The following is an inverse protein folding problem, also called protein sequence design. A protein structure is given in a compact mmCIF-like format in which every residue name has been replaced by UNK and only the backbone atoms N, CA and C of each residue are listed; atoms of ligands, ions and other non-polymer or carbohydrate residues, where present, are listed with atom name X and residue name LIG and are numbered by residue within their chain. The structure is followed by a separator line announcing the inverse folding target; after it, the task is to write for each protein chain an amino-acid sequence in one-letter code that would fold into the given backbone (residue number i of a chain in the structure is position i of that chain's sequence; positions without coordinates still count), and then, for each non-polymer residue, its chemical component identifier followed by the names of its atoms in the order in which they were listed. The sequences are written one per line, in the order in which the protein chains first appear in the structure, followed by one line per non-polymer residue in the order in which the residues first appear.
data_IF_803387303249
#
_entry.id   IF_803387303249
#
_cell.length_a   1.000
_cell.length_b   1.000
_cell.length_c   1.000
_cell.angle_alpha   90.00
_cell.angle_beta   90.00
_cell.angle_gamma   90.00
#
_symmetry.space_group_name_H-M   'P 1'
#
loop_
_entity.id
_entity.type
_entity.pdbx_description
1 polymer ?
#
# COMPACT_ATOMS: atom_id res chain seq x y z
N UNK A 1 7.85 11.16 22.02
CA UNK A 1 6.86 10.53 21.17
C UNK A 1 7.53 9.31 20.14
N UNK A 2 7.43 8.42 20.64
CA UNK A 2 8.43 6.97 19.86
C UNK A 2 7.87 7.54 17.92
N UNK A 3 9.42 7.16 17.72
CA UNK A 3 9.44 6.56 16.49
C UNK A 3 8.81 6.03 16.09
N UNK A 4 8.09 5.21 15.27
CA UNK A 4 7.51 4.24 14.70
C UNK A 4 8.28 3.66 13.77
N UNK A 5 9.45 2.73 14.53
CA UNK A 5 10.32 2.03 13.52
C UNK A 5 9.51 1.14 12.36
N UNK A 6 9.76 1.36 11.34
CA UNK A 6 9.43 0.47 10.11
C UNK A 6 9.85 -0.50 10.14
N UNK A 7 7.83 -1.13 10.64
CA UNK A 7 7.96 -2.28 10.90
C UNK A 7 8.25 -3.54 9.87
N UNK A 8 9.00 -4.75 9.70
CA UNK A 8 9.18 -5.26 8.65
C UNK A 8 8.11 -5.55 7.89
N UNK A 9 6.68 -5.38 8.40
CA UNK A 9 5.62 -5.68 7.35
C UNK A 9 5.44 -4.27 6.91
N UNK A 10 5.71 -3.14 7.13
CA UNK A 10 5.69 -1.54 6.77
C UNK A 10 6.61 -2.25 4.91
N UNK A 11 7.93 -2.53 5.38
CA UNK A 11 9.23 -2.77 3.94
C UNK A 11 8.43 -3.80 3.27
N UNK A 12 7.79 -4.77 3.83
CA UNK A 12 7.45 -6.13 2.93
C UNK A 12 6.54 -5.51 1.94
N UNK A 13 5.17 -5.13 2.46
CA UNK A 13 4.00 -4.17 1.76
C UNK A 13 4.84 -3.10 0.82
N UNK A 14 5.75 -2.27 1.06
CA UNK A 14 6.35 -1.43 0.35
C UNK A 14 6.69 -2.04 -1.08
N UNK A 15 7.57 -2.79 -0.64
CA UNK A 15 8.53 -3.79 -1.74
C UNK A 15 7.43 -4.48 -2.89
N UNK A 16 6.65 -4.97 -2.30
CA UNK A 16 5.45 -5.85 -2.93
C UNK A 16 4.65 -4.86 -3.79
N UNK A 17 4.01 -3.54 -3.31
CA UNK A 17 3.84 -1.97 -4.54
C UNK A 17 4.48 -1.46 -5.28
N UNK A 18 5.97 -1.75 -5.11
CA UNK A 18 6.48 -0.93 -5.89
C UNK A 18 6.61 -2.27 -7.42
N UNK A 19 6.60 -3.65 -6.86
CA UNK A 19 7.17 -4.46 -8.17
C UNK A 19 5.87 -4.46 -8.90
N UNK A 20 4.66 -3.82 -8.38
CA UNK A 20 3.19 -4.15 -8.80
C UNK A 20 3.06 -2.88 -9.39
N UNK A 21 3.88 -1.64 -9.07
CA UNK A 21 3.27 -0.16 -10.09
C UNK A 21 5.07 0.29 -10.03
N UNK A 22 5.35 0.02 -10.77
CA UNK A 22 6.79 0.29 -11.24
C UNK A 22 6.67 1.70 -11.63
N UNK A 23 5.35 2.10 -12.32
CA UNK A 23 5.15 3.10 -12.71
C UNK A 23 5.00 4.46 -11.18
N UNK A 24 5.02 4.01 -10.26
CA UNK A 24 4.35 4.88 -8.88
C UNK A 24 5.54 6.02 -9.16
N UNK A 25 4.80 7.32 -8.40
CA UNK A 25 5.99 7.97 -8.75
C UNK A 25 6.37 8.33 -7.03
N UNK A 26 5.14 7.90 -6.01
CA UNK A 26 5.79 7.49 -4.60
C UNK A 26 4.63 6.66 -4.18
N UNK A 27 5.35 5.56 -3.35
CA UNK A 27 4.30 4.99 -2.00
C UNK A 27 5.10 4.98 -1.03
N UNK A 28 3.65 5.14 0.29
CA UNK A 28 4.24 5.46 1.88
C UNK A 28 3.06 4.54 2.20
N UNK A 29 3.87 3.28 3.52
CA UNK A 29 3.10 2.21 3.62
C UNK A 29 3.00 2.51 5.64
N UNK A 30 2.23 2.87 6.27
CA UNK A 30 2.26 3.22 7.57
C UNK A 30 1.26 2.27 8.21
N UNK A 31 2.20 1.55 9.63
CA UNK A 31 1.71 0.97 10.10
C UNK A 31 0.60 1.23 11.26
N UNK A 32 -0.52 1.59 11.39
CA UNK A 32 -1.62 2.24 11.81
C UNK A 32 -2.35 1.40 13.30
N UNK A 33 -1.87 -0.15 13.41
CA UNK A 33 -2.26 -1.54 14.01
C UNK A 33 -1.05 -0.60 15.41
N UNK A 34 -0.18 0.13 15.74
CA UNK A 34 0.70 0.04 16.69
C UNK A 34 1.65 -0.84 16.83
N UNK A 35 2.26 -1.26 15.89
CA UNK A 35 2.92 -2.37 15.98
C UNK A 35 2.66 -4.15 15.90
N UNK A 36 1.38 -4.12 15.90
CA UNK A 36 1.26 -5.48 15.64
C UNK A 36 0.71 -5.72 14.44
N UNK A 37 1.22 -5.11 13.00
CA UNK A 37 0.74 -5.42 12.20
C UNK A 37 -0.33 -6.02 11.55
N UNK A 38 -1.08 -5.84 11.79
CA UNK A 38 -3.04 -5.31 11.45
C UNK A 38 -3.93 -4.76 10.96
N UNK A 39 -2.66 -3.51 11.10
CA UNK A 39 -3.50 -2.40 9.85
C UNK A 39 -3.02 -1.47 9.22
N UNK A 40 -3.16 -1.40 7.79
CA UNK A 40 -2.10 -0.44 7.27
C UNK A 40 -2.45 0.75 6.60
N UNK A 41 -1.78 1.75 6.29
CA UNK A 41 -2.56 2.22 5.32
C UNK A 41 -1.46 2.49 4.33
N UNK A 42 -2.24 2.67 2.84
CA UNK A 42 -1.11 2.60 2.43
C UNK A 42 -1.51 3.63 1.09
N UNK A 43 -0.54 4.72 0.65
CA UNK A 43 -0.58 5.67 -0.26
C UNK A 43 0.05 5.61 -1.15
N UNK A 44 -0.40 5.60 -2.86
CA UNK A 44 0.26 5.37 -3.79
C UNK A 44 -0.04 6.00 -5.05
N UNK A 45 1.00 6.78 -5.32
CA UNK A 45 0.97 7.92 -6.47
C UNK A 45 1.19 7.31 -7.87
N UNK A 46 0.47 7.07 -8.62
CA UNK A 46 1.29 6.31 -10.14
C UNK A 46 0.30 6.92 -11.37
N UNK A 47 1.15 6.90 -12.30
CA UNK A 47 0.60 7.73 -13.61
C UNK A 47 -0.53 6.26 -13.61
N UNK A 48 -0.27 5.37 -13.61
CA UNK A 48 -1.07 3.92 -14.14
C UNK A 48 -2.49 4.07 -13.62
N UNK A 49 -2.61 5.17 -12.83
CA UNK A 49 -4.35 5.34 -12.20
C UNK A 49 -4.55 6.53 -12.88
N UNK A 50 -3.96 7.43 -13.86
CA UNK A 50 -5.00 8.24 -14.62
C UNK A 50 -6.33 7.98 -15.54
N UNK A 51 -6.11 6.31 -15.94
CA UNK A 51 -7.57 6.16 -17.32
C UNK A 51 -7.95 4.91 -16.17
N UNK A 52 -8.12 5.00 -15.06
CA UNK A 52 -8.79 4.27 -13.59
C UNK A 52 -9.37 4.83 -12.79
N UNK A 53 -10.67 4.43 -12.78
CA UNK A 53 -12.13 4.65 -11.47
C UNK A 53 -11.47 4.47 -10.28
N UNK A 54 -11.53 4.99 -9.38
CA UNK A 54 -11.11 4.97 -7.92
C UNK A 54 -11.16 2.89 -7.46
N UNK A 55 -12.48 2.65 -7.72
CA UNK A 55 -12.66 1.13 -7.59
C UNK A 55 -11.63 0.11 -7.75
N UNK A 56 -11.22 0.60 -9.90
CA UNK A 56 -10.14 -0.04 -10.34
C UNK A 56 -8.72 -0.08 -9.59
N UNK A 57 -9.14 1.02 -8.85
CA UNK A 57 -7.20 1.78 -7.90
C UNK A 57 -7.27 1.53 -7.35
N UNK A 58 -8.08 0.88 -6.36
CA UNK A 58 -8.58 0.13 -5.41
C UNK A 58 -8.47 -1.25 -5.13
N UNK A 59 -9.08 -2.09 -6.17
CA UNK A 59 -8.64 -3.23 -6.96
C UNK A 59 -6.93 -3.95 -7.43
N UNK A 60 -6.66 -3.02 -7.53
CA UNK A 60 -5.28 -3.39 -8.01
C UNK A 60 -4.20 -3.26 -6.74
N UNK A 61 -4.50 -2.17 -5.92
CA UNK A 61 -3.76 -2.26 -5.13
C UNK A 61 -4.25 -3.46 -4.13
N UNK A 62 -5.05 -3.40 -4.11
CA UNK A 62 -5.93 -4.73 -3.22
C UNK A 62 -4.79 -6.18 -3.46
N UNK A 63 -4.78 -6.51 -4.86
CA UNK A 63 -4.35 -7.74 -5.80
C UNK A 63 -2.81 -8.09 -4.78
N UNK A 64 -2.11 -6.54 -4.53
CA UNK A 64 -1.30 -6.92 -3.33
C UNK A 64 -0.91 -7.86 -2.58
N UNK A 65 -2.40 -8.30 -1.82
CA UNK A 65 -2.98 -9.17 -0.79
C UNK A 65 -2.56 -10.27 -1.48
N UNK A 66 -2.73 -10.95 -2.46
CA UNK A 66 -2.92 -12.06 -3.10
C UNK A 66 -1.83 -12.64 -3.53
N UNK A 67 -0.41 -12.24 -3.69
CA UNK A 67 0.70 -12.58 -3.33
C UNK A 67 1.64 -13.13 -2.45
N UNK A 68 0.91 -13.96 -0.90
CA UNK A 68 1.69 -14.45 -0.05
C UNK A 68 0.65 -14.74 1.01
N UNK A 69 0.04 -15.81 1.82
CA UNK A 69 -1.10 -16.10 2.53
C UNK A 69 -0.77 -15.30 3.84
N UNK A 70 0.39 -15.07 3.91
CA UNK A 70 0.58 -14.10 5.42
C UNK A 70 -0.66 -12.60 5.24
N UNK A 71 -0.47 -11.69 4.04
CA UNK A 71 -1.17 -10.63 3.89
C UNK A 71 -2.60 -10.91 3.92
N UNK A 72 -2.85 -12.02 4.01
CA UNK A 72 -4.92 -12.29 4.22
C UNK A 72 -5.01 -11.90 5.39
N UNK A 73 -4.19 -11.69 6.41
CA UNK A 73 -4.24 -11.76 7.95
C UNK A 73 -4.34 -10.86 8.38
N UNK A 74 -4.32 -9.63 7.34
CA UNK A 74 -4.23 -8.20 7.87
C UNK A 74 -5.96 -7.64 7.83
N UNK A 75 -6.25 -7.47 8.67
CA UNK A 75 -7.73 -7.00 9.21
C UNK A 75 -8.60 -5.73 8.81
N UNK A 76 -7.01 -5.04 7.98
CA UNK A 76 -7.51 -3.46 7.70
C UNK A 76 -6.34 -2.83 6.69
N UNK A 77 -6.90 -2.49 5.89
CA UNK A 77 -5.93 -1.46 4.58
C UNK A 77 -7.19 -0.58 4.54
N UNK A 78 -6.07 0.64 4.55
CA UNK A 78 -6.99 2.00 3.99
C UNK A 78 -5.59 1.98 2.89
N UNK A 79 -6.10 2.56 1.89
CA UNK A 79 -5.98 2.41 0.17
C UNK A 79 -5.78 4.06 -0.33
N UNK A 80 -5.21 4.67 -0.58
CA UNK A 80 -5.09 5.90 -0.79
C UNK A 80 -4.48 5.84 -2.21
N UNK A 81 -5.22 6.35 -3.50
CA UNK A 81 -4.70 6.11 -4.70
C UNK A 81 -4.74 7.69 -5.25
N UNK A 82 -3.93 8.01 -5.95
CA UNK A 82 -3.87 9.55 -6.54
C UNK A 82 -2.85 9.31 -8.05
N UNK A 83 -3.26 10.55 -8.54
CA UNK A 83 -2.14 10.75 -9.78
C UNK A 83 -1.25 11.67 -9.40
N UNK A 84 -0.13 11.55 -9.76
CA UNK A 84 0.75 12.32 -9.58
C UNK A 84 0.28 13.91 -10.38
N UNK A 85 0.22 15.25 -9.76
CA UNK A 85 0.21 16.01 -10.49
C UNK A 85 1.16 16.59 -11.15
N UNK A 86 1.21 16.50 -12.54
CA UNK A 86 2.05 17.19 -13.56
C UNK A 86 2.34 19.06 -12.82
#
# INVERSE_FOLDING_TARGET
RSFTAQTEGEARVARVLREKFPRASAIRVVDISGGCGAMYEIHVESEEFREKRTVQQHQMVNQVRGGGEEIKSMHGLRIFTSTPKA
#
